data_IF_589429912683
#
_entry.id   IF_589429912683
#
_cell.length_a   1.000
_cell.length_b   1.000
_cell.length_c   1.000
_cell.angle_alpha   90.00
_cell.angle_beta   90.00
_cell.angle_gamma   90.00
#
_symmetry.space_group_name_H-M   'P 1'
#
loop_
_entity.id
_entity.type
_entity.pdbx_description
1 polymer ?
#
# COMPACT_ATOMS: atom_id res chain seq x y z
N UNK A 1 4.85 -20.42 27.83
CA UNK A 1 5.20 -19.24 29.34
C UNK A 1 6.56 -19.77 29.41
N UNK A 2 7.49 -20.30 29.64
CA UNK A 2 9.00 -20.41 30.00
C UNK A 2 9.72 -19.48 29.17
N UNK A 3 9.43 -20.03 28.13
CA UNK A 3 10.32 -18.69 27.03
C UNK A 3 10.12 -17.35 27.29
N UNK A 4 8.95 -16.85 27.62
CA UNK A 4 8.38 -15.39 27.75
C UNK A 4 8.09 -14.61 29.15
N UNK A 5 8.72 -15.40 30.11
CA UNK A 5 8.65 -15.63 31.43
C UNK A 5 9.23 -14.38 31.42
N UNK A 6 8.32 -13.10 32.19
CA UNK A 6 8.95 -11.30 32.44
C UNK A 6 9.17 -11.00 31.29
N UNK A 7 8.83 -11.31 29.94
CA UNK A 7 8.14 -10.69 29.05
C UNK A 7 6.96 -9.87 29.45
N UNK A 8 7.18 -8.51 28.54
CA UNK A 8 5.87 -7.04 28.54
C UNK A 8 6.05 -6.67 27.36
N UNK A 9 4.57 -6.53 26.39
CA UNK A 9 4.26 -6.04 25.40
C UNK A 9 5.44 -4.48 26.00
N UNK A 10 5.56 -4.03 24.20
CA UNK A 10 6.56 -3.04 24.39
C UNK A 10 6.05 -1.97 25.33
N UNK A 11 6.96 -1.07 25.75
CA UNK A 11 6.55 0.20 27.01
C UNK A 11 5.47 -0.09 28.07
N UNK A 12 4.61 -1.15 27.71
CA UNK A 12 3.78 -1.40 29.33
C UNK A 12 4.33 -2.47 29.89
N UNK A 13 3.53 -2.09 31.30
CA UNK A 13 3.46 -3.59 32.26
C UNK A 13 2.26 -4.97 31.98
N UNK A 14 2.24 -5.11 31.04
CA UNK A 14 1.39 -5.96 30.52
C UNK A 14 1.65 -7.28 30.06
N UNK A 15 1.68 -8.58 30.53
CA UNK A 15 2.64 -9.89 29.98
C UNK A 15 1.84 -10.04 28.86
N UNK A 16 3.24 -10.55 27.90
CA UNK A 16 3.56 -10.94 26.65
C UNK A 16 2.10 -11.83 26.06
N UNK A 17 2.11 -12.85 27.10
CA UNK A 17 1.50 -14.09 27.05
C UNK A 17 -0.09 -13.52 27.12
N UNK A 18 -0.41 -12.13 26.96
CA UNK A 18 -1.80 -11.60 26.74
C UNK A 18 -2.28 -11.95 25.28
N UNK A 19 -1.03 -11.04 24.34
CA UNK A 19 -1.00 -11.18 23.10
C UNK A 19 -1.18 -12.52 22.53
N UNK A 20 0.02 -13.75 23.08
CA UNK A 20 -0.57 -14.55 22.45
C UNK A 20 -1.31 -15.62 22.31
N UNK A 21 -2.40 -15.73 24.10
CA UNK A 21 -3.26 -15.97 23.92
C UNK A 21 -4.55 -15.01 22.97
N UNK A 22 -4.46 -14.11 23.02
CA UNK A 22 -5.25 -13.01 21.68
C UNK A 22 -5.28 -13.65 20.57
N UNK A 23 -3.93 -14.02 20.15
CA UNK A 23 -3.44 -14.54 18.66
C UNK A 23 -4.06 -15.92 18.44
N UNK A 24 -3.98 -16.74 19.53
CA UNK A 24 -4.38 -17.87 19.26
C UNK A 24 -5.63 -18.15 19.42
N UNK A 25 -6.61 -17.34 19.75
CA UNK A 25 -8.21 -16.99 19.86
C UNK A 25 -9.11 -16.97 18.70
N UNK A 26 -7.80 -15.80 18.29
CA UNK A 26 -8.18 -15.31 16.64
C UNK A 26 -8.10 -16.38 15.83
N UNK A 27 -6.83 -16.72 15.54
CA UNK A 27 -6.61 -18.33 15.09
C UNK A 27 -7.20 -18.82 15.21
N UNK A 28 -7.76 -19.69 16.05
CA UNK A 28 -8.88 -20.77 16.45
C UNK A 28 -10.12 -20.10 16.01
N UNK A 29 -10.87 -19.03 15.83
CA UNK A 29 -12.23 -18.91 15.68
C UNK A 29 -12.02 -18.92 13.83
N UNK A 30 -11.14 -18.19 13.46
CA UNK A 30 -10.87 -18.09 11.70
C UNK A 30 -10.32 -19.50 11.04
N UNK A 31 -10.31 -19.95 11.84
CA UNK A 31 -9.33 -21.76 11.51
C UNK A 31 -10.50 -22.67 11.64
N UNK A 32 -11.57 -22.51 12.67
CA UNK A 32 -12.76 -22.95 12.83
C UNK A 32 -13.94 -22.69 11.68
N UNK A 33 -13.97 -21.56 11.14
CA UNK A 33 -14.97 -21.07 10.29
C UNK A 33 -14.38 -21.21 8.90
N UNK A 34 -13.50 -21.42 8.58
CA UNK A 34 -12.79 -22.37 7.47
C UNK A 34 -12.65 -23.29 6.66
N UNK A 35 -13.79 -23.87 6.11
CA UNK A 35 -13.74 -25.38 5.52
C UNK A 35 -12.28 -26.01 5.27
N UNK A 36 -11.44 -25.20 4.93
CA UNK A 36 -10.02 -25.61 4.05
C UNK A 36 -8.64 -25.77 5.45
N UNK A 37 -9.29 -25.15 6.73
CA UNK A 37 -8.15 -25.23 7.53
C UNK A 37 -9.16 -26.02 9.49
N UNK A 38 -10.21 -26.49 9.25
CA UNK A 38 -10.64 -27.45 10.55
C UNK A 38 -10.55 -28.66 10.90
N UNK A 39 -9.63 -29.33 9.85
CA UNK A 39 -8.54 -30.09 10.22
C UNK A 39 -7.33 -29.96 10.68
N UNK A 40 -7.12 -28.54 10.79
CA UNK A 40 -5.67 -28.05 11.11
C UNK A 40 -5.81 -27.11 12.06
N UNK A 41 -7.03 -27.24 12.99
CA UNK A 41 -7.41 -26.05 14.23
C UNK A 41 -6.32 -26.39 15.14
N UNK A 42 -6.38 -27.61 15.60
CA UNK A 42 -5.05 -28.02 16.82
C UNK A 42 -3.53 -27.26 16.48
N UNK A 43 -3.22 -27.66 15.25
CA UNK A 43 -1.90 -27.25 15.06
C UNK A 43 -1.35 -25.47 14.62
N UNK A 44 -2.61 -25.13 14.18
CA UNK A 44 -2.72 -23.19 14.12
C UNK A 44 -2.97 -22.94 15.47
N UNK A 45 -3.47 -23.37 16.51
CA UNK A 45 -3.53 -22.90 18.00
C UNK A 45 -2.67 -22.97 18.48
N UNK A 46 -1.82 -24.31 18.51
CA UNK A 46 -0.10 -24.24 19.19
C UNK A 46 0.39 -23.20 18.31
N UNK A 47 0.16 -23.19 17.09
CA UNK A 47 1.30 -22.38 16.05
C UNK A 47 1.31 -20.90 16.68
N UNK A 48 0.16 -20.96 16.86
CA UNK A 48 -0.39 -19.47 16.95
C UNK A 48 0.26 -19.09 18.97
N UNK A 49 0.24 -19.93 19.49
CA UNK A 49 1.04 -19.65 20.67
C UNK A 49 2.45 -19.82 21.00
N UNK A 50 2.67 -19.93 19.58
CA UNK A 50 4.38 -20.06 19.55
C UNK A 50 5.18 -19.17 17.69
N UNK A 51 4.10 -18.45 17.73
CA UNK A 51 4.59 -17.84 16.53
C UNK A 51 6.02 -16.51 16.89
N UNK A 52 5.99 -16.58 17.24
CA UNK A 52 7.23 -15.65 17.62
C UNK A 52 8.31 -16.15 18.49
N UNK A 53 8.61 -17.49 18.52
CA UNK A 53 9.34 -18.37 19.99
C UNK A 53 10.67 -18.13 19.08
N UNK A 54 10.69 -18.45 17.86
CA UNK A 54 11.93 -18.45 17.08
C UNK A 54 12.81 -17.15 16.42
N UNK A 55 11.87 -16.00 16.94
CA UNK A 55 12.04 -14.75 16.57
C UNK A 55 12.42 -14.13 18.34
N UNK A 56 11.91 -14.34 19.24
CA UNK A 56 12.87 -13.66 20.44
C UNK A 56 12.98 -14.79 21.30
N UNK A 57 13.22 -16.24 21.01
CA UNK A 57 14.31 -16.87 22.35
C UNK A 57 15.01 -17.99 21.35
N UNK A 58 16.04 -18.22 22.22
CA UNK A 58 17.21 -19.29 21.67
C UNK A 58 16.29 -20.84 21.49
N UNK A 59 15.44 -20.77 21.21
CA UNK A 59 14.06 -22.06 20.59
C UNK A 59 14.54 -22.28 19.61
N UNK A 60 15.61 -23.46 19.13
CA UNK A 60 15.54 -23.87 17.53
C UNK A 60 14.31 -23.97 16.92
N UNK A 61 14.25 -24.47 15.59
CA UNK A 61 13.33 -25.03 14.41
C UNK A 61 13.31 -26.84 14.64
N UNK A 62 14.80 -27.14 15.03
CA UNK A 62 14.54 -29.00 15.39
C UNK A 62 13.97 -28.86 17.08
N UNK A 63 14.17 -28.19 17.57
CA UNK A 63 13.68 -28.63 19.25
C UNK A 63 12.05 -28.13 19.21
N UNK A 64 11.51 -26.93 18.06
CA UNK A 64 10.39 -27.33 17.85
C UNK A 64 9.45 -28.42 17.42
N UNK A 65 9.95 -28.87 16.60
CA UNK A 65 9.31 -29.95 15.72
C UNK A 65 9.60 -31.16 16.74
N UNK A 66 10.65 -31.41 17.13
CA UNK A 66 10.67 -32.59 18.13
C UNK A 66 9.69 -32.75 19.22
N UNK A 67 9.07 -31.40 19.77
CA UNK A 67 7.73 -30.85 20.69
C UNK A 67 6.62 -31.04 20.23
N UNK A 68 6.63 -30.35 18.96
CA UNK A 68 5.08 -30.09 18.25
C UNK A 68 4.78 -30.77 17.23
N UNK A 69 5.97 -31.27 16.14
CA UNK A 69 5.81 -31.82 15.02
C UNK A 69 6.18 -30.90 13.83
N UNK A 70 6.26 -31.23 12.45
CA UNK A 70 6.86 -30.66 11.58
C UNK A 70 5.63 -29.21 11.24
N UNK A 71 4.00 -30.00 11.24
CA UNK A 71 3.38 -28.81 10.64
C UNK A 71 3.12 -27.75 11.77
N UNK A 72 3.72 -27.49 12.97
CA UNK A 72 3.19 -26.85 13.93
C UNK A 72 4.43 -26.12 13.48
N UNK A 73 6.10 -26.65 13.21
CA UNK A 73 6.91 -25.75 13.06
C UNK A 73 7.03 -24.70 11.18
N UNK A 74 6.49 -25.78 10.41
CA UNK A 74 6.56 -25.36 9.51
C UNK A 74 5.55 -24.07 9.69
N UNK A 75 4.34 -23.91 10.27
CA UNK A 75 3.57 -22.59 10.50
C UNK A 75 4.37 -21.47 11.02
N UNK A 76 5.35 -22.18 12.25
CA UNK A 76 5.83 -20.97 12.74
C UNK A 76 7.10 -20.21 12.17
N UNK A 77 7.66 -21.22 11.42
CA UNK A 77 8.74 -20.81 10.63
C UNK A 77 8.16 -19.70 9.10
N UNK A 78 7.30 -20.34 8.67
CA UNK A 78 6.45 -19.38 8.00
C UNK A 78 5.68 -18.13 8.53
N UNK A 79 5.75 -17.95 9.41
CA UNK A 79 5.01 -16.56 10.17
C UNK A 79 6.20 -15.88 10.98
N UNK A 80 7.75 -16.22 10.75
CA UNK A 80 8.33 -15.69 11.32
C UNK A 80 9.32 -14.91 10.58
N UNK A 81 9.92 -13.55 10.74
CA UNK A 81 10.41 -12.35 10.26
C UNK A 81 12.25 -12.85 10.46
N UNK A 82 12.42 -13.25 11.45
CA UNK A 82 13.91 -13.64 11.31
C UNK A 82 14.53 -14.51 12.35
N UNK A 83 15.70 -15.28 12.78
CA UNK A 83 15.69 -16.22 13.46
C UNK A 83 16.50 -15.74 14.69
N UNK A 84 16.24 -15.59 15.69
CA UNK A 84 16.60 -15.56 16.96
C UNK A 84 16.93 -14.46 17.28
N UNK A 85 17.43 -14.26 19.11
CA UNK A 85 16.82 -12.55 19.18
C UNK A 85 18.57 -12.05 18.92
N UNK A 86 19.79 -12.94 17.62
CA UNK A 86 21.02 -12.21 17.02
C UNK A 86 21.09 -11.27 16.42
N UNK A 87 21.76 -10.36 15.76
CA UNK A 87 21.80 -9.55 14.82
C UNK A 87 21.13 -9.43 13.81
N UNK A 88 19.78 -9.09 14.06
CA UNK A 88 18.73 -8.60 13.12
C UNK A 88 19.13 -7.95 12.11
N UNK A 89 18.39 -8.05 11.12
CA UNK A 89 19.23 -7.08 9.92
C UNK A 89 18.16 -6.12 10.09
N UNK A 90 18.21 -4.46 9.35
CA UNK A 90 17.68 -3.56 9.45
C UNK A 90 16.16 -3.55 9.31
N UNK A 91 15.71 -2.82 9.91
CA UNK A 91 14.02 -3.16 10.00
C UNK A 91 13.23 -3.01 9.02
N UNK A 92 13.64 -2.38 7.32
CA UNK A 92 12.52 -2.20 6.35
C UNK A 92 12.87 -3.79 6.10
N UNK A 93 14.80 -3.57 5.89
CA UNK A 93 14.96 -5.17 4.61
C UNK A 93 14.17 -6.54 5.48
N UNK A 94 14.34 -6.76 6.74
CA UNK A 94 13.09 -7.53 6.74
C UNK A 94 11.68 -7.83 6.71
N UNK A 95 11.11 -6.66 6.97
CA UNK A 95 9.95 -6.34 6.93
C UNK A 95 9.62 -6.42 4.95
N UNK A 96 10.30 -6.41 4.27
CA UNK A 96 10.40 -6.88 2.93
C UNK A 96 10.62 -8.31 2.52
N UNK A 97 11.10 -8.58 2.88
CA UNK A 97 11.51 -10.26 2.98
C UNK A 97 10.64 -10.73 3.47
N UNK A 98 9.80 -10.68 4.54
CA UNK A 98 8.93 -11.05 4.95
C UNK A 98 7.36 -10.91 4.27
N UNK A 99 7.34 -9.75 3.83
CA UNK A 99 6.01 -9.44 2.61
C UNK A 99 6.24 -10.75 1.65
N UNK A 100 7.53 -10.79 0.88
CA UNK A 100 8.45 -11.51 -0.21
C UNK A 100 7.50 -12.80 0.40
N UNK A 101 8.03 -13.61 1.91
CA UNK A 101 7.69 -14.60 2.40
C UNK A 101 6.30 -15.30 2.34
N UNK A 102 5.90 -14.09 2.74
CA UNK A 102 3.82 -14.48 2.89
C UNK A 102 3.04 -14.56 1.70
N UNK A 103 3.66 -14.38 0.27
CA UNK A 103 2.83 -14.46 -0.75
C UNK A 103 3.27 -16.59 -1.13
N UNK A 104 4.03 -16.77 -0.17
CA UNK A 104 4.14 -18.29 -0.57
C UNK A 104 3.73 -19.11 0.79
N UNK A 105 3.31 -18.18 1.44
CA UNK A 105 3.01 -18.95 3.02
C UNK A 105 1.98 -19.73 2.99
N UNK A 106 1.67 -20.51 3.49
CA UNK A 106 0.35 -21.65 3.85
C UNK A 106 -0.45 -21.11 4.37
N UNK A 107 -1.90 -21.81 3.79
CA UNK A 107 -2.98 -21.11 4.57
C UNK A 107 -3.44 -21.01 5.57
N UNK A 108 -2.43 -21.95 6.68
CA UNK A 108 -2.38 -21.88 7.92
C UNK A 108 -1.86 -20.80 8.48
N UNK A 109 -0.69 -20.56 7.89
CA UNK A 109 0.70 -19.75 8.79
C UNK A 109 -0.05 -18.21 8.48
N UNK A 110 -0.80 -18.18 6.89
CA UNK A 110 -1.49 -16.82 6.35
C UNK A 110 -2.54 -16.53 7.78
N UNK A 111 -3.28 -17.49 7.92
CA UNK A 111 -4.19 -17.83 9.53
C UNK A 111 -3.41 -17.35 10.34
N UNK A 112 -2.73 -17.68 11.25
CA UNK A 112 -1.41 -16.91 12.14
C UNK A 112 -1.17 -15.63 11.93
N UNK A 113 -0.60 -15.12 10.71
CA UNK A 113 -0.43 -14.31 10.84
C UNK A 113 -1.36 -12.57 10.27
N UNK A 114 -2.50 -13.32 9.86
CA UNK A 114 -3.69 -12.39 10.23
C UNK A 114 -4.59 -12.05 11.31
N UNK A 115 -4.24 -13.27 12.61
CA UNK A 115 -4.54 -13.29 13.91
C UNK A 115 -3.64 -12.18 14.48
N UNK A 116 -2.00 -12.28 14.67
CA UNK A 116 -1.49 -11.92 15.02
C UNK A 116 -1.05 -10.14 14.61
N UNK A 117 -1.28 -9.46 13.66
CA UNK A 117 -1.40 -8.59 12.78
C UNK A 117 -3.04 -7.82 13.52
N UNK A 118 -3.65 -8.72 13.20
CA UNK A 118 -5.45 -7.93 14.17
C UNK A 118 -5.52 -7.50 15.24
N UNK A 119 -4.54 -8.60 16.01
CA UNK A 119 -4.14 -8.29 17.30
C UNK A 119 -2.97 -6.74 17.40
N UNK A 120 -2.09 -7.25 16.87
CA UNK A 120 -0.68 -5.77 16.78
C UNK A 120 -1.34 -4.74 16.63
N UNK A 121 -2.26 -4.08 15.23
CA UNK A 121 -2.89 -2.99 14.78
C UNK A 121 -4.14 -2.54 15.75
N UNK A 122 -4.46 -3.37 16.51
CA UNK A 122 -5.58 -3.18 17.46
C UNK A 122 -5.17 -2.62 18.64
N UNK A 123 -4.38 -3.00 18.97
CA UNK A 123 -3.30 -2.98 20.15
C UNK A 123 -2.77 -1.65 20.09
N UNK A 124 -1.77 -1.46 18.75
CA UNK A 124 -1.00 -0.37 18.55
C UNK A 124 -2.44 1.12 18.42
N UNK A 125 -3.61 1.11 18.08
CA UNK A 125 -4.35 1.44 17.94
C UNK A 125 -5.01 2.24 19.18
N UNK A 126 -5.71 1.37 20.18
CA UNK A 126 -5.50 1.75 21.20
C UNK A 126 -4.37 2.46 22.60
N UNK A 127 -3.23 1.82 22.54
CA UNK A 127 -2.47 2.23 22.55
C UNK A 127 -1.63 3.80 22.54
N UNK A 128 -2.01 4.04 20.96
CA UNK A 128 -1.49 5.27 20.34
C UNK A 128 -2.90 6.36 20.82
N UNK A 129 -4.32 6.46 20.53
CA UNK A 129 -5.16 6.93 21.16
C UNK A 129 -5.55 7.60 22.65
N UNK A 130 -5.18 6.32 23.34
CA UNK A 130 -4.50 6.53 24.85
C UNK A 130 -3.54 7.35 25.37
N UNK A 131 -2.31 7.65 24.45
CA UNK A 131 -1.20 8.00 24.86
C UNK A 131 -0.78 9.15 23.57
N UNK A 132 -1.44 9.58 22.98
CA UNK A 132 -1.31 10.50 21.91
C UNK A 132 -0.01 10.48 21.06
N UNK A 133 0.43 11.47 20.09
CA UNK A 133 1.39 11.19 19.28
C UNK A 133 2.92 11.03 19.96
N UNK A 134 3.21 10.97 21.09
CA UNK A 134 4.39 10.52 21.97
C UNK A 134 4.60 9.02 21.99
N UNK A 135 3.56 8.17 21.77
CA UNK A 135 3.24 6.72 21.79
C UNK A 135 4.24 6.67 21.05
N UNK A 136 4.32 6.93 19.05
CA UNK A 136 5.06 6.96 18.45
C UNK A 136 6.38 6.49 18.56
N UNK A 137 7.11 7.26 19.52
CA UNK A 137 8.52 7.24 20.08
C UNK A 137 8.87 6.07 20.74
N UNK A 138 7.99 4.99 20.81
CA UNK A 138 8.18 3.80 21.07
C UNK A 138 9.30 2.41 19.97
N UNK A 139 8.66 2.84 18.53
CA UNK A 139 8.88 2.24 18.08
C UNK A 139 10.58 2.73 17.41
N UNK A 140 11.71 1.68 16.92
CA UNK A 140 12.39 1.71 15.85
C UNK A 140 12.53 2.82 14.53
N UNK A 141 11.20 2.31 14.14
CA UNK A 141 10.80 2.56 13.07
C UNK A 141 9.30 3.76 13.22
N UNK A 142 9.43 4.83 12.18
CA UNK A 142 8.81 5.96 12.75
C UNK A 142 7.23 5.89 12.26
N UNK A 143 6.59 6.65 12.51
CA UNK A 143 4.65 6.65 12.31
C UNK A 143 4.66 6.24 10.52
N UNK A 144 5.46 7.13 9.88
CA UNK A 144 5.16 6.70 8.61
C UNK A 144 5.53 5.15 8.12
N UNK A 145 6.40 4.54 8.40
CA UNK A 145 7.32 3.25 8.29
C UNK A 145 6.03 2.21 9.03
N UNK A 146 5.72 2.55 9.84
CA UNK A 146 4.28 1.91 10.66
C UNK A 146 3.32 1.85 9.54
N UNK A 147 2.86 2.73 8.75
CA UNK A 147 1.58 3.10 8.10
C UNK A 147 2.14 2.14 6.38
N UNK A 148 3.35 2.17 6.15
CA UNK A 148 4.19 1.10 5.36
C UNK A 148 4.04 -0.17 5.36
N UNK A 149 4.19 -0.48 6.63
CA UNK A 149 4.32 -1.78 7.31
C UNK A 149 2.38 -2.53 7.03
N UNK A 150 2.07 -1.78 8.14
CA UNK A 150 0.57 -2.36 8.30
C UNK A 150 -0.50 -2.38 6.74
N UNK A 151 -0.09 -1.28 6.37
CA UNK A 151 -0.86 -1.54 4.39
C UNK A 151 -0.03 -2.50 4.12
N UNK A 152 0.99 -2.47 3.73
CA UNK A 152 1.78 -3.64 3.01
C UNK A 152 1.26 -5.14 3.41
N UNK A 153 1.19 -5.24 4.67
CA UNK A 153 1.14 -6.67 4.94
C UNK A 153 -1.11 -7.06 5.41
N UNK A 154 -1.51 -6.24 5.42
CA UNK A 154 -2.90 -5.83 5.19
C UNK A 154 -3.34 -6.28 3.60
N UNK A 155 -2.99 -5.16 2.64
CA UNK A 155 -2.93 -5.77 1.24
C UNK A 155 -2.51 -7.01 0.52
N UNK A 156 -1.33 -8.02 0.88
CA UNK A 156 -1.00 -9.63 1.20
C UNK A 156 -2.03 -10.26 1.47
N UNK A 157 -2.25 -10.18 3.09
CA UNK A 157 -3.14 -11.27 3.44
C UNK A 157 -4.64 -10.86 3.47
N UNK A 158 -5.20 -10.03 2.71
CA UNK A 158 -6.33 -9.24 2.35
C UNK A 158 -6.79 -10.16 0.96
N UNK A 159 -5.57 -10.20 0.23
CA UNK A 159 -5.31 -10.88 -1.09
C UNK A 159 -5.11 -12.33 -1.31
N UNK A 160 -4.35 -13.34 -0.91
CA UNK A 160 -4.38 -14.24 -0.22
C UNK A 160 -5.58 -15.39 0.68
N UNK A 161 -6.04 -14.13 1.77
CA UNK A 161 -6.90 -15.11 2.52
C UNK A 161 -8.38 -13.89 2.46
N UNK A 162 -9.06 -13.66 1.64
CA UNK A 162 -10.08 -12.33 1.75
C UNK A 162 -11.06 -13.22 3.13
N UNK A 163 -11.71 -12.30 3.45
CA UNK A 163 -12.77 -12.75 4.24
C UNK A 163 -12.96 -11.20 5.45
N UNK A 164 -14.08 -12.07 6.12
CA UNK A 164 -14.27 -10.90 7.20
C UNK A 164 -12.90 -9.97 8.18
N UNK A 165 -12.10 -11.30 8.67
CA UNK A 165 -11.03 -11.36 9.71
C UNK A 165 -9.61 -10.34 8.45
N UNK A 166 -9.98 -10.39 7.37
CA UNK A 166 -8.68 -9.42 6.58
C UNK A 166 -9.77 -7.61 6.53
N UNK A 167 -10.79 -8.22 6.39
CA UNK A 167 -11.28 -6.52 6.33
C UNK A 167 -11.66 -5.93 7.48
N UNK A 168 -11.52 -6.85 9.00
CA UNK A 168 -10.86 -6.12 10.43
C UNK A 168 -9.93 -5.27 10.25
N UNK A 169 -8.86 -6.50 9.73
CA UNK A 169 -7.73 -6.03 9.71
C UNK A 169 -7.76 -4.44 8.69
N UNK A 170 -8.33 -4.56 7.62
CA UNK A 170 -7.84 -3.41 6.65
C UNK A 170 -8.81 -2.37 7.38
N UNK A 171 -9.89 -2.18 8.05
CA UNK A 171 -10.49 -0.80 9.18
C UNK A 171 -9.89 -0.83 9.82
N UNK A 172 -8.92 -1.56 10.85
CA UNK A 172 -7.99 -1.61 11.82
C UNK A 172 -7.00 -0.15 11.37
N UNK A 173 -6.40 -0.70 10.58
CA UNK A 173 -5.07 -0.28 9.83
C UNK A 173 -5.40 1.21 9.33
N UNK A 174 -6.69 1.20 8.92
CA UNK A 174 -7.10 2.65 7.94
C UNK A 174 -7.17 3.56 9.53
N UNK A 175 -7.67 3.21 10.83
CA UNK A 175 -7.67 3.98 12.28
C UNK A 175 -6.45 4.03 12.52
N UNK A 176 -5.14 3.19 12.39
CA UNK A 176 -3.66 3.44 12.80
C UNK A 176 -3.30 4.53 12.15
N UNK A 177 -3.42 4.13 10.63
CA UNK A 177 -3.09 5.29 9.68
C UNK A 177 -3.71 6.67 10.18
N UNK A 178 -4.68 6.79 10.46
CA UNK A 178 -4.93 8.30 10.54
C UNK A 178 -4.34 8.62 12.19
N UNK A 179 -4.30 8.16 13.10
CA UNK A 179 -3.26 8.13 14.10
C UNK A 179 -2.14 8.58 14.42
N UNK A 180 -1.40 7.92 13.15
CA UNK A 180 0.32 7.88 12.72
C UNK A 180 0.60 9.09 12.09
N UNK A 181 -0.63 9.71 10.96
CA UNK A 181 -0.79 10.96 10.71
C UNK A 181 -1.23 12.11 11.08
N UNK A 182 -1.98 12.13 12.23
CA UNK A 182 -2.16 13.37 13.49
C UNK A 182 -0.84 13.04 13.95
N UNK A 183 -0.14 12.04 14.56
CA UNK A 183 1.21 12.40 15.46
C UNK A 183 1.93 12.64 14.69
N UNK A 184 2.67 13.25 13.44
CA UNK A 184 3.58 13.74 12.76
C UNK A 184 3.30 14.76 12.36
N UNK A 185 2.07 16.05 12.52
CA UNK A 185 1.16 17.13 12.40
C UNK A 185 1.12 17.00 10.93
N UNK A 186 0.82 16.23 10.39
CA UNK A 186 0.28 15.89 9.11
C UNK A 186 -1.19 15.78 9.52
N UNK A 187 -1.99 16.66 9.98
CA UNK A 187 -3.35 17.19 9.35
C UNK A 187 -3.27 16.48 7.65
N UNK A 188 -4.20 16.20 7.25
CA UNK A 188 -4.17 15.82 5.81
C UNK A 188 -4.38 17.71 5.36
N UNK A 189 -2.77 16.90 3.99
CA UNK A 189 -2.35 18.48 3.37
C UNK A 189 -3.65 19.08 2.98
N UNK A 190 -3.78 20.51 2.93
CA UNK A 190 -5.00 21.04 2.30
C UNK A 190 -4.80 21.22 1.26
N UNK A 191 -4.81 20.24 0.05
CA UNK A 191 -4.52 20.21 -1.07
C UNK A 191 -5.57 21.33 -1.65
N UNK A 192 -4.86 22.21 -2.90
CA UNK A 192 -5.28 23.04 -3.55
C UNK A 192 -5.33 23.06 -5.08
N UNK A 193 -6.49 22.64 -6.03
CA UNK A 193 -6.16 22.11 -6.89
C UNK A 193 -5.63 23.73 -7.37
N UNK A 194 -4.84 23.11 -8.47
CA UNK A 194 -4.48 23.74 -9.56
C UNK A 194 -5.39 25.21 -10.25
N UNK A 195 -4.90 26.48 -10.87
CA UNK A 195 -5.61 26.93 -11.54
C UNK A 195 -6.26 27.08 -12.83
N UNK A 196 -7.54 27.49 -12.91
CA UNK A 196 -7.97 27.08 -14.66
C UNK A 196 -6.89 27.32 -15.40
N UNK A 197 -6.35 26.22 -16.24
CA UNK A 197 -5.85 26.15 -17.35
C UNK A 197 -4.07 26.47 -17.10
N UNK A 198 -3.47 26.38 -15.85
CA UNK A 198 -2.34 26.09 -15.71
C UNK A 198 -1.44 25.46 -16.47
N UNK A 199 -0.55 25.22 -17.08
CA UNK A 199 0.44 24.50 -18.09
C UNK A 199 0.78 23.61 -17.46
N UNK A 200 0.78 22.39 -17.88
CA UNK A 200 1.61 21.34 -17.47
C UNK A 200 3.04 21.39 -17.70
N UNK A 201 3.58 20.45 -16.77
CA UNK A 201 5.06 20.57 -17.14
C UNK A 201 5.45 20.14 -18.66
N UNK A 202 4.88 19.90 -19.40
CA UNK A 202 4.44 19.46 -20.71
C UNK A 202 3.53 19.34 -21.87
N UNK A 203 3.76 19.31 -23.05
CA UNK A 203 2.47 20.05 -24.13
C UNK A 203 1.31 18.91 -23.84
N UNK A 204 1.89 18.04 -22.89
CA UNK A 204 0.26 16.78 -22.64
C UNK A 204 0.39 16.22 -21.36
N UNK A 205 0.61 17.13 -20.60
CA UNK A 205 -0.14 16.90 -19.00
C UNK A 205 -0.54 18.34 -18.48
N UNK A 206 -1.22 18.30 -17.54
CA UNK A 206 -1.41 19.30 -16.52
C UNK A 206 -1.31 19.07 -15.03
N UNK A 207 -1.30 20.13 -14.69
CA UNK A 207 -1.15 20.25 -12.73
C UNK A 207 -2.52 20.17 -12.18
N UNK A 208 -2.83 19.11 -11.26
CA UNK A 208 -3.53 18.87 -10.28
C UNK A 208 -3.77 19.64 -8.90
N UNK A 209 -2.52 19.65 -8.81
CA UNK A 209 -2.11 20.34 -7.51
C UNK A 209 -0.94 21.23 -8.23
N UNK A 210 -0.79 22.29 -8.25
CA UNK A 210 0.45 23.26 -8.63
C UNK A 210 2.17 22.61 -7.97
N UNK A 211 2.90 22.41 -8.95
CA UNK A 211 4.09 21.73 -8.53
C UNK A 211 4.63 20.43 -7.82
N UNK A 212 3.28 19.61 -7.57
CA UNK A 212 3.05 18.81 -6.46
C UNK A 212 2.41 17.52 -7.11
N UNK A 213 1.31 17.73 -8.16
CA UNK A 213 0.63 16.19 -8.46
C UNK A 213 0.61 16.98 -9.75
N UNK A 214 0.72 16.45 -11.10
CA UNK A 214 0.70 16.43 -12.38
C UNK A 214 0.36 14.74 -13.09
N UNK A 215 -0.72 15.36 -13.83
CA UNK A 215 -0.99 14.06 -14.73
C UNK A 215 -1.42 14.32 -16.32
N UNK A 216 -0.94 12.93 -17.33
CA UNK A 216 -0.84 13.18 -18.29
C UNK A 216 -0.94 12.15 -19.16
N UNK A 217 -0.34 11.83 -20.38
CA UNK A 217 0.42 11.07 -21.27
C UNK A 217 1.22 10.39 -20.74
N UNK A 218 1.67 9.12 -21.60
CA UNK A 218 2.94 8.30 -21.31
C UNK A 218 3.84 9.25 -21.39
N UNK A 219 5.06 9.42 -20.71
CA UNK A 219 6.12 10.65 -21.01
C UNK A 219 7.19 9.65 -21.93
N UNK A 220 7.17 8.26 -22.12
CA UNK A 220 8.13 7.47 -23.21
C UNK A 220 6.97 7.29 -24.59
N UNK A 221 6.14 8.04 -24.83
CA UNK A 221 5.38 8.20 -25.65
C UNK A 221 5.70 8.84 -27.26
N UNK A 222 5.92 8.46 -28.05
CA UNK A 222 6.05 9.22 -29.18
C UNK A 222 7.09 8.43 -29.93
N UNK A 223 8.26 9.39 -30.68
CA UNK A 223 8.95 9.30 -32.10
C UNK A 223 10.13 8.77 -31.44
N UNK A 224 10.73 8.72 -30.03
CA UNK A 224 12.17 8.29 -29.88
C UNK A 224 12.00 7.05 -29.99
N UNK A 225 13.45 6.09 -30.49
CA UNK A 225 14.22 4.79 -30.41
C UNK A 225 14.93 4.54 -29.57
N UNK A 226 14.53 3.53 -29.21
CA UNK A 226 15.91 2.77 -28.19
C UNK A 226 17.07 3.31 -28.41
N UNK A 227 17.83 3.64 -27.62
CA UNK A 227 19.23 4.32 -28.19
C UNK A 227 19.33 5.29 -28.57
N UNK A 228 18.09 6.19 -28.37
CA UNK A 228 18.60 8.13 -28.72
C UNK A 228 18.77 8.58 -27.21
N UNK A 229 18.69 9.96 -27.28
CA UNK A 229 19.11 10.77 -26.13
C UNK A 229 17.44 10.26 -25.59
N UNK A 230 17.66 10.59 -24.18
CA UNK A 230 16.42 11.09 -22.98
C UNK A 230 15.42 11.54 -23.67
N UNK A 231 14.15 10.95 -23.75
CA UNK A 231 13.46 11.98 -24.68
C UNK A 231 12.78 13.21 -24.08
N UNK A 232 13.27 14.69 -24.62
CA UNK A 232 12.90 15.76 -24.21
C UNK A 232 11.73 15.79 -23.23
N UNK A 233 10.43 15.25 -23.64
CA UNK A 233 9.52 15.25 -22.51
C UNK A 233 9.78 14.37 -20.90
N UNK A 234 10.61 13.50 -20.89
CA UNK A 234 11.42 13.36 -19.92
C UNK A 234 11.93 14.21 -18.81
N UNK A 235 12.97 14.64 -19.58
CA UNK A 235 13.73 16.43 -19.18
C UNK A 235 13.04 17.21 -18.89
N UNK A 236 11.96 17.52 -19.67
CA UNK A 236 11.14 18.57 -18.67
C UNK A 236 10.44 18.15 -17.63
N UNK A 237 9.93 16.57 -17.27
CA UNK A 237 9.12 16.34 -16.33
C UNK A 237 10.10 16.39 -14.90
N UNK A 238 11.25 15.95 -15.31
CA UNK A 238 12.24 16.06 -14.13
C UNK A 238 13.46 17.55 -13.43
N UNK A 239 12.81 18.60 -14.90
CA UNK A 239 13.31 19.50 -14.53
C UNK A 239 12.06 20.57 -14.01
N UNK A 240 11.19 19.73 -14.54
CA UNK A 240 9.70 20.79 -13.12
C UNK A 240 9.56 19.84 -11.89
N UNK A 241 10.71 19.04 -11.39
CA UNK A 241 10.88 18.60 -10.06
C UNK A 241 9.79 17.43 -9.88
N UNK A 242 9.42 16.86 -10.92
CA UNK A 242 8.47 15.19 -10.70
C UNK A 242 9.52 13.95 -10.57
N UNK A 243 9.18 13.62 -9.96
CA UNK A 243 10.63 12.67 -8.90
C UNK A 243 9.60 11.33 -8.32
N UNK A 244 8.45 10.97 -8.85
CA UNK A 244 7.49 9.88 -8.70
C UNK A 244 6.80 9.75 -9.44
N UNK A 245 7.01 8.50 -10.87
CA UNK A 245 5.90 8.38 -11.96
C UNK A 245 5.16 7.03 -11.27
N UNK A 246 3.65 7.74 -11.23
CA UNK A 246 2.41 6.38 -10.95
C UNK A 246 2.01 6.45 -12.50
N UNK A 247 3.17 4.49 -12.54
CA UNK A 247 2.11 4.45 -14.34
C UNK A 247 1.10 3.00 -14.32
N UNK A 248 0.31 3.93 -14.91
CA UNK A 248 -1.17 2.86 -15.17
C UNK A 248 -1.29 2.24 -16.05
N UNK A 249 -0.50 2.33 -16.62
CA UNK A 249 -0.13 1.15 -17.82
C UNK A 249 0.17 -0.29 -17.85
N UNK A 250 -0.47 -1.27 -18.37
CA UNK A 250 0.14 -2.61 -18.74
C UNK A 250 1.80 -2.80 -19.78
N UNK A 251 2.65 -1.98 -19.62
CA UNK A 251 4.12 -1.75 -20.45
C UNK A 251 4.64 -2.39 -20.35
N UNK A 252 5.09 -3.27 -19.50
CA UNK A 252 5.77 -4.58 -19.20
C UNK A 252 5.29 -5.65 -20.27
N UNK A 253 6.95 -6.53 -19.97
CA UNK A 253 6.50 -7.55 -21.49
C UNK A 253 5.21 -8.34 -21.33
N UNK A 254 4.49 -8.45 -22.14
CA UNK A 254 3.19 -9.57 -22.11
C UNK A 254 1.77 -8.90 -21.76
N UNK A 255 1.96 -7.45 -21.27
CA UNK A 255 1.10 -6.81 -21.12
C UNK A 255 0.44 -5.77 -22.00
N UNK A 256 -1.01 -5.22 -21.92
CA UNK A 256 -1.53 -4.83 -23.14
C UNK A 256 -1.30 -3.42 -23.64
N UNK A 257 -0.15 -2.98 -23.02
CA UNK A 257 0.70 -1.77 -23.72
C UNK A 257 1.71 -2.34 -23.59
N UNK A 258 2.46 -2.99 -24.11
CA UNK A 258 3.71 -3.87 -24.19
C UNK A 258 4.36 -3.12 -25.79
N UNK A 259 3.34 -2.16 -26.77
CA UNK A 259 4.05 -1.82 -27.72
C UNK A 259 4.42 -0.66 -27.21
N UNK A 260 4.52 0.21 -25.92
CA UNK A 260 5.12 1.71 -25.69
C UNK A 260 6.56 1.22 -25.30
N UNK A 261 7.05 2.56 -25.56
CA UNK A 261 8.04 2.53 -25.30
C UNK A 261 8.85 2.77 -23.89
N UNK A 262 9.69 2.28 -23.31
CA UNK A 262 9.68 2.04 -21.88
C UNK A 262 10.74 3.00 -21.48
N UNK A 263 10.48 4.01 -20.76
CA UNK A 263 11.08 4.82 -20.22
C UNK A 263 12.07 5.23 -18.69
N UNK A 264 12.01 4.18 -18.28
CA UNK A 264 12.59 3.68 -17.00
C UNK A 264 14.07 3.98 -17.35
N UNK A 265 15.12 3.84 -18.75
CA UNK A 265 16.34 4.10 -18.24
C UNK A 265 16.83 5.40 -18.27
N UNK A 266 15.84 6.63 -18.51
CA UNK A 266 15.78 8.13 -18.71
C UNK A 266 15.67 8.41 -17.15
N UNK A 267 14.60 7.57 -16.19
CA UNK A 267 14.23 8.23 -14.91
C UNK A 267 15.62 7.54 -13.76
N UNK A 268 15.80 6.38 -14.29
CA UNK A 268 16.82 5.62 -13.12
C UNK A 268 18.08 6.65 -12.32
N UNK A 269 17.88 6.60 -11.20
CA UNK A 269 18.77 7.14 -10.61
C UNK A 269 18.01 8.61 -9.61
N UNK A 270 17.40 9.05 -10.70
CA UNK A 270 16.36 10.61 -10.88
C UNK A 270 15.06 10.50 -10.30
N UNK A 271 14.23 9.80 -10.55
CA UNK A 271 12.68 9.26 -10.51
C UNK A 271 12.64 8.02 -9.87
N UNK A 272 11.78 7.59 -8.78
CA UNK A 272 10.79 6.79 -8.82
C UNK A 272 9.46 6.42 -9.74
N UNK A 273 9.36 4.69 -10.38
CA UNK A 273 8.25 4.22 -11.27
C UNK A 273 7.23 3.18 -10.08
N UNK A 274 6.58 4.00 -10.14
CA UNK A 274 5.56 2.73 -9.23
C UNK A 274 4.45 2.44 -10.09
N UNK A 275 4.24 1.12 -10.61
CA UNK A 275 3.60 0.69 -11.03
C UNK A 275 1.80 -0.29 -10.90
N UNK A 276 0.94 0.63 -11.49
CA UNK A 276 -0.18 0.22 -10.99
C UNK A 276 -1.36 -0.17 -11.95
N UNK A 277 -1.02 -1.00 -12.89
CA UNK A 277 -1.62 -1.07 -14.08
C UNK A 277 -3.06 -1.38 -14.12
N UNK A 278 -3.35 -0.66 -14.70
CA UNK A 278 -5.64 -0.94 -15.52
C UNK A 278 -5.22 -1.20 -16.49
N UNK A 279 -6.51 -1.80 -16.92
CA UNK A 279 -6.62 -2.71 -18.31
C UNK A 279 -6.90 -1.07 -19.61
N UNK A 280 -6.64 -1.47 -20.63
CA UNK A 280 -6.64 -0.04 -21.36
C UNK A 280 -7.94 0.16 -21.93
N UNK A 281 -8.85 1.25 -21.77
CA UNK A 281 -10.02 1.53 -21.89
C UNK A 281 -11.22 0.64 -20.70
N UNK A 282 -10.73 0.20 -19.71
CA UNK A 282 -10.83 -0.73 -18.34
C UNK A 282 -11.24 0.32 -17.64
N UNK A 283 -11.83 -0.37 -16.36
CA UNK A 283 -11.89 0.22 -14.76
C UNK A 283 -11.04 -0.87 -14.09
N UNK A 284 -10.68 -0.23 -12.53
CA UNK A 284 -10.38 -0.99 -11.97
C UNK A 284 -11.45 -1.61 -11.17
N UNK A 285 -10.94 -2.67 -9.99
CA UNK A 285 -11.47 -2.58 -9.00
C UNK A 285 -11.23 -1.97 -7.66
N UNK A 286 -12.36 -1.37 -6.95
CA UNK A 286 -12.52 -0.24 -5.68
C UNK A 286 -11.10 -0.54 -5.04
N UNK A 287 -11.20 -1.78 -4.59
CA UNK A 287 -9.45 -2.10 -3.71
C UNK A 287 -8.27 -1.75 -4.63
N UNK A 288 -8.06 -2.11 -6.21
CA UNK A 288 -7.18 -1.49 -6.90
C UNK A 288 -7.19 0.19 -6.73
N UNK A 289 -8.37 0.47 -6.77
CA UNK A 289 -7.95 2.06 -6.54
C UNK A 289 -7.92 2.59 -6.00
N UNK A 290 -8.15 2.26 -4.71
CA UNK A 290 -7.49 2.54 -3.31
C UNK A 290 -6.54 2.39 -2.87
N UNK A 291 -5.19 1.21 -3.53
CA UNK A 291 -4.41 0.94 -3.51
C UNK A 291 -3.48 2.20 -4.83
N UNK A 292 -3.58 2.06 -5.93
CA UNK A 292 -3.63 3.73 -6.91
C UNK A 292 -3.45 5.15 -6.36
N UNK A 293 -4.54 5.30 -5.40
CA UNK A 293 -4.52 6.65 -4.81
C UNK A 293 -4.13 6.27 -3.24
N UNK A 294 -3.62 5.47 -2.72
CA UNK A 294 -2.78 5.57 -1.15
C UNK A 294 -1.19 5.69 -1.85
N UNK A 295 -0.98 5.20 -3.52
CA UNK A 295 0.27 4.89 -3.62
C UNK A 295 0.78 7.08 -3.84
N UNK A 296 -0.18 7.81 -4.79
CA UNK A 296 0.14 9.33 -4.95
C UNK A 296 0.13 10.00 -3.76
N UNK A 297 -0.87 9.46 -2.53
CA UNK A 297 -0.71 10.22 -1.59
C UNK A 297 0.66 10.06 -0.60
N UNK A 298 1.02 8.34 -0.49
CA UNK A 298 1.72 8.69 -0.40
C UNK A 298 3.18 8.90 -0.19
N UNK A 299 3.41 9.49 -1.64
CA UNK A 299 4.43 9.74 -2.42
C UNK A 299 4.52 11.37 -2.09
N UNK A 300 2.96 12.03 -2.54
CA UNK A 300 3.43 13.84 -2.36
C UNK A 300 3.28 13.64 -0.41
N UNK A 301 3.18 12.85 0.31
CA UNK A 301 3.25 12.98 1.62
C UNK A 301 5.13 12.64 2.07
N UNK A 302 5.08 12.02 1.45
CA UNK A 302 6.68 11.83 1.77
C UNK A 302 7.82 13.40 1.33
N UNK A 303 6.91 13.96 0.38
CA UNK A 303 7.63 15.19 -0.04
C UNK A 303 8.33 14.67 -1.79
N UNK A 304 7.90 14.21 -2.11
CA UNK A 304 7.36 13.80 -3.57
C UNK A 304 6.72 14.50 -4.30
N UNK A 305 7.20 14.63 -5.75
CA UNK A 305 5.76 15.53 -6.87
C UNK A 305 5.53 14.08 -7.62
N UNK A 306 4.68 14.48 -7.97
CA UNK A 306 3.72 13.06 -8.27
C UNK A 306 3.48 13.24 -9.99
N UNK A 307 3.82 12.69 -11.24
CA UNK A 307 2.89 12.37 -12.36
C UNK A 307 2.47 10.87 -12.39
N UNK A 308 0.94 11.08 -12.38
CA UNK A 308 -0.20 9.68 -12.92
C UNK A 308 -0.55 10.04 -14.00
N UNK A 309 -0.27 8.58 -15.03
CA UNK A 309 0.05 8.44 -16.61
C UNK A 309 -0.79 7.44 -16.89
N UNK A 310 -1.26 7.13 -17.76
CA UNK A 310 -1.30 6.30 -18.83
C UNK A 310 -0.73 6.24 -20.35
N UNK A 311 -1.74 5.64 -21.14
CA UNK A 311 -0.68 5.77 -22.60
C UNK A 311 -1.41 7.28 -23.08
N UNK A 312 -2.70 7.60 -23.28
CA UNK A 312 -3.18 8.84 -23.86
C UNK A 312 -3.22 9.59 -22.93
N UNK A 313 -3.55 9.93 -21.36
CA UNK A 313 -3.69 10.81 -20.21
C UNK A 313 -4.97 10.95 -20.06
N UNK A 314 -5.94 10.13 -20.78
CA UNK A 314 -7.38 10.33 -20.76
C UNK A 314 -8.56 9.59 -20.26
N UNK A 315 -8.38 8.19 -20.01
CA UNK A 315 -9.10 7.25 -19.59
C UNK A 315 -8.34 7.08 -18.12
N UNK A 316 -7.66 6.29 -18.16
CA UNK A 316 -7.23 5.67 -16.94
C UNK A 316 -6.54 6.38 -15.90
N UNK A 317 -5.81 7.69 -16.36
CA UNK A 317 -5.67 8.80 -15.62
C UNK A 317 -6.80 9.88 -15.53
N UNK A 318 -7.68 10.30 -16.14
CA UNK A 318 -8.69 11.19 -15.68
C UNK A 318 -8.76 10.18 -14.70
N UNK A 319 -9.92 8.99 -14.34
CA UNK A 319 -10.33 8.50 -13.69
C UNK A 319 -9.51 8.30 -12.49
N UNK A 320 -8.39 8.03 -12.31
CA UNK A 320 -7.23 8.04 -11.01
C UNK A 320 -7.96 9.43 -11.12
N UNK A 321 -7.26 11.01 -11.17
CA UNK A 321 -7.50 12.12 -11.00
C UNK A 321 -8.83 12.75 -10.23
N UNK A 322 -10.16 12.23 -10.57
CA UNK A 322 -11.02 12.55 -10.78
C UNK A 322 -11.45 11.76 -8.97
N UNK A 323 -11.27 10.33 -8.99
CA UNK A 323 -11.56 9.67 -7.61
C UNK A 323 -10.41 10.49 -6.64
N UNK A 324 -9.14 10.82 -6.62
CA UNK A 324 -8.43 11.29 -5.95
C UNK A 324 -8.88 12.74 -5.34
N UNK A 325 -9.70 13.43 -6.85
CA UNK A 325 -10.25 15.09 -6.03
C UNK A 325 -11.34 14.77 -5.13
N UNK A 326 -12.28 13.36 -5.30
CA UNK A 326 -13.01 13.15 -4.42
C UNK A 326 -12.36 12.71 -2.93
N UNK A 327 -11.71 11.68 -2.91
CA UNK A 327 -11.52 11.32 -1.91
C UNK A 327 -10.83 12.37 -1.33
N UNK A 328 -10.24 13.54 -1.09
CA UNK A 328 -10.01 14.51 -0.66
C UNK A 328 -11.06 15.28 -0.42
N UNK A 329 -11.82 15.65 -0.62
CA UNK A 329 -13.04 16.22 -0.64
C UNK A 329 -13.11 17.56 -1.57
N UNK A 330 -12.21 17.77 -2.41
CA UNK A 330 -11.28 18.58 -2.95
C UNK A 330 -12.87 18.74 -4.05
N UNK A 331 -13.71 17.81 -4.05
CA UNK A 331 -15.17 18.03 -5.89
C UNK A 331 -15.78 17.38 -5.05
N UNK A 332 -17.39 17.49 -5.32
CA UNK A 332 -18.03 16.33 -5.09
C UNK A 332 -18.22 15.33 -6.36
N UNK A 333 -19.12 14.00 -6.27
CA UNK A 333 -18.64 13.18 -7.19
C UNK A 333 -19.63 13.48 -8.42
N UNK A 334 -20.48 14.81 -7.72
CA UNK A 334 -21.20 15.06 -9.50
C UNK A 334 -20.67 16.38 -10.30
N UNK A 335 -19.65 17.01 -9.91
CA UNK A 335 -18.98 17.85 -9.98
C UNK A 335 -17.69 17.42 -10.53
N UNK A 336 -16.97 16.44 -10.03
CA UNK A 336 -15.62 15.69 -10.63
C UNK A 336 -15.32 15.95 -11.58
N UNK A 337 -16.32 15.60 -12.89
CA UNK A 337 -16.19 15.62 -14.27
C UNK A 337 -15.77 16.55 -15.16
N UNK A 338 -16.94 17.78 -14.53
CA UNK A 338 -16.43 19.01 -14.70
C UNK A 338 -15.14 19.78 -14.53
N UNK A 339 -14.69 19.54 -13.19
CA UNK A 339 -13.34 20.00 -12.35
C UNK A 339 -12.58 19.66 -13.59
N UNK A 340 -12.46 17.87 -13.30
CA UNK A 340 -10.99 17.18 -14.26
C UNK A 340 -11.00 18.25 -15.93
N UNK A 341 -12.31 18.37 -16.00
CA UNK A 341 -11.95 19.58 -17.46
C UNK A 341 -11.64 20.60 -17.62
N UNK A 342 -11.38 21.57 -16.39
CA UNK A 342 -10.88 22.52 -16.13
C UNK A 342 -9.64 21.91 -16.11
N UNK A 343 -9.02 21.35 -15.08
CA UNK A 343 -7.62 21.49 -14.61
C UNK A 343 -7.32 20.60 -15.92
N UNK A 344 -7.96 19.97 -16.88
CA UNK A 344 -7.31 19.24 -18.17
C UNK A 344 -6.94 20.68 -19.23
N UNK A 345 -7.53 21.68 -19.55
CA UNK A 345 -7.53 22.54 -19.89
C UNK A 345 -5.80 22.96 -20.52
N UNK A 346 -5.31 22.73 -19.67
CA UNK A 346 -3.36 22.68 -18.98
C UNK A 346 -2.89 21.77 -20.50
N UNK A 347 -3.66 20.74 -20.87
CA UNK A 347 -3.02 19.86 -21.42
C UNK A 347 -3.14 20.23 -23.04
N UNK A 348 -1.57 21.09 -23.60
CA UNK A 348 -2.35 21.93 -24.30
C UNK A 348 -2.22 21.11 -25.64
N UNK A 349 -2.36 19.49 -25.76
CA UNK A 349 -2.17 18.74 -26.94
C UNK A 349 -3.64 17.81 -26.98
N UNK A 350 -4.39 17.65 -25.40
CA UNK A 350 -5.60 17.08 -25.83
C UNK A 350 -6.19 17.53 -25.01
N UNK A 351 -6.18 18.96 -24.22
CA UNK A 351 -7.39 18.73 -23.10
C UNK A 351 -8.45 19.10 -23.72
N UNK A 352 -8.61 19.36 -24.76
CA UNK A 352 -10.12 19.71 -25.64
C UNK A 352 -10.71 18.10 -25.76
N UNK A 353 -10.29 16.95 -25.52
CA UNK A 353 -10.50 16.02 -25.43
C UNK A 353 -11.81 15.58 -24.50
N UNK A 354 -12.39 13.80 -24.18
CA UNK A 354 -13.66 14.01 -23.30
C UNK A 354 -12.40 13.05 -22.41
N UNK A 355 -12.33 13.09 -21.16
CA UNK A 355 -11.96 12.47 -19.82
C UNK A 355 -12.64 12.15 -19.19
N UNK A 356 -12.96 11.52 -17.98
CA UNK A 356 -12.50 9.60 -18.76
C UNK A 356 -13.38 9.65 -20.13
N UNK A 357 -12.55 8.57 -21.10
CA UNK A 357 -13.07 8.04 -22.04
C UNK A 357 -14.41 6.97 -22.31
N UNK A 358 -14.37 6.33 -21.22
CA UNK A 358 -15.87 5.66 -21.39
C UNK A 358 -16.82 5.97 -20.73
N UNK A 359 -17.87 5.67 -20.35
CA UNK A 359 -19.25 5.90 -19.90
C UNK A 359 -18.74 4.73 -18.86
N UNK A 360 -18.30 3.93 -18.55
CA UNK A 360 -17.63 2.80 -17.56
C UNK A 360 -16.74 3.17 -16.44
N UNK A 361 -16.01 3.84 -16.97
CA UNK A 361 -15.08 5.39 -16.12
C UNK A 361 -15.59 6.40 -15.58
N UNK A 362 -16.47 7.43 -16.19
CA UNK A 362 -17.08 8.21 -15.92
C UNK A 362 -18.46 7.87 -14.42
N UNK A 363 -18.69 6.71 -14.74
CA UNK A 363 -19.46 5.69 -14.02
C UNK A 363 -19.06 5.76 -12.53
N UNK A 364 -18.14 4.83 -12.92
CA UNK A 364 -16.77 3.99 -11.44
C UNK A 364 -16.44 6.12 -10.79
N UNK A 365 -16.53 6.90 -11.63
CA UNK A 365 -16.06 8.39 -10.91
C UNK A 365 -17.01 8.50 -9.75
N UNK A 366 -18.53 8.99 -10.50
CA UNK A 366 -19.42 9.63 -9.53
C UNK A 366 -20.23 8.65 -8.79
N UNK A 367 -20.08 7.22 -8.52
CA UNK A 367 -20.34 6.57 -7.72
C UNK A 367 -18.75 6.44 -6.76
N UNK A 368 -17.48 7.43 -6.39
CA UNK A 368 -16.47 7.57 -5.72
C UNK A 368 -16.77 7.95 -4.57
N UNK A 369 -16.39 7.86 -3.31
CA UNK A 369 -16.72 8.00 -1.95
C UNK A 369 -15.79 9.05 -1.18
N UNK A 370 -16.23 10.29 -1.19
CA UNK A 370 -15.01 11.12 0.19
C UNK A 370 -14.15 10.23 0.82
N UNK A 371 -13.15 10.04 1.09
CA UNK A 371 -12.00 9.45 1.91
C UNK A 371 -12.17 7.84 1.61
N UNK A 372 -12.62 7.48 0.23
CA UNK A 372 -12.37 6.26 0.03
C UNK A 372 -11.12 6.00 -0.92
#
# INVERSE_FOLDING_TARGET
RVHHEGHNRKGTAIPYLTHLLAVAGLAIEDAAADPGLQDQVEDIAIAALLHDVLEDTEVTADELEAAFGSVVREIVEECSDAEGPGNKPPWLLRKQQYLDDLEFASDAALCVALADKRHNALSTVVDAEAEGPEFWARFSAGPQDQIWWYRAVASIIGFWRPGRAAQELTYTVERLCALANEAVGLSQPHWELADNGSPGPTSRSYWVVDGRFAAGAYPGDGDWKPGDAAPAVVGEMLSAGLNCFVNLTEDLPGGGDSHLNMYDPFVSGQALIDRKPIPDMGIPTVEHMVTVLDAVDQHLRQGGNVYAHCWGGLGRTGTVVACWMIRHGLVSPEDALEELTRLRVGDAGAGHRKSPQTSEQCLFVTNWKEGQ
#
